data_IF_270656989756
#
_entry.id   IF_270656989756
#
_cell.length_a   1.000
_cell.length_b   1.000
_cell.length_c   1.000
_cell.angle_alpha   90.00
_cell.angle_beta   90.00
_cell.angle_gamma   90.00
#
_symmetry.space_group_name_H-M   'P 1'
#
loop_
_entity.id
_entity.type
_entity.pdbx_description
1 polymer ?
#
# COMPACT_ATOMS: atom_id res chain seq x y z
N UNK A 1 -34.43 -60.31 -44.94
CA UNK A 1 -34.13 -59.33 -46.32
C UNK A 1 -34.75 -58.25 -45.53
N UNK A 2 -34.73 -57.10 -46.54
CA UNK A 2 -34.52 -55.56 -46.19
C UNK A 2 -33.12 -55.13 -45.59
N UNK A 3 -32.26 -53.82 -46.18
CA UNK A 3 -31.41 -54.17 -47.48
C UNK A 3 -30.36 -52.94 -47.06
N UNK A 4 -29.39 -53.55 -46.81
CA UNK A 4 -28.13 -52.63 -47.03
C UNK A 4 -27.73 -51.36 -48.16
N UNK A 5 -28.37 -50.00 -47.73
CA UNK A 5 -28.21 -49.23 -48.69
C UNK A 5 -28.26 -48.02 -48.11
N UNK A 6 -28.15 -47.46 -47.03
CA UNK A 6 -28.48 -46.01 -46.76
C UNK A 6 -27.78 -45.74 -45.15
N UNK A 7 -26.77 -46.67 -45.29
CA UNK A 7 -25.53 -46.23 -43.97
C UNK A 7 -24.28 -45.86 -44.17
N UNK A 8 -24.14 -45.21 -46.18
CA UNK A 8 -22.80 -44.88 -46.66
C UNK A 8 -22.76 -43.33 -46.79
N UNK A 9 -23.98 -42.44 -46.74
CA UNK A 9 -23.71 -41.25 -47.00
C UNK A 9 -23.66 -39.89 -45.50
N UNK A 10 -22.90 -40.36 -44.81
CA UNK A 10 -22.52 -39.24 -43.56
C UNK A 10 -21.51 -39.84 -43.25
N UNK A 11 -20.02 -39.73 -43.96
CA UNK A 11 -18.54 -39.54 -43.83
C UNK A 11 -18.39 -38.48 -44.32
N UNK A 12 -17.73 -37.68 -44.28
CA UNK A 12 -17.21 -36.30 -44.32
C UNK A 12 -17.70 -34.95 -44.21
N UNK A 13 -18.47 -34.72 -43.17
CA UNK A 13 -18.63 -33.46 -43.01
C UNK A 13 -18.49 -33.20 -41.71
N UNK A 14 -17.37 -32.41 -41.13
CA UNK A 14 -17.17 -31.25 -40.27
C UNK A 14 -17.05 -31.92 -38.54
N UNK A 15 -15.60 -33.15 -38.64
CA UNK A 15 -15.08 -33.18 -37.66
C UNK A 15 -14.11 -32.08 -37.48
N UNK A 16 -14.19 -30.68 -37.26
CA UNK A 16 -13.36 -29.74 -37.20
C UNK A 16 -13.64 -29.52 -35.58
N UNK A 17 -12.67 -30.73 -35.05
CA UNK A 17 -12.61 -30.37 -33.39
C UNK A 17 -11.52 -29.14 -33.28
N UNK A 18 -12.06 -28.21 -32.46
CA UNK A 18 -11.50 -27.24 -32.40
C UNK A 18 -10.38 -27.57 -31.07
N UNK A 19 -9.23 -27.82 -31.49
CA UNK A 19 -7.81 -28.29 -30.46
C UNK A 19 -7.85 -26.36 -30.34
N UNK A 20 -9.08 -25.88 -29.44
CA UNK A 20 -8.26 -24.83 -28.86
C UNK A 20 -6.73 -25.17 -28.25
N UNK A 21 -5.70 -25.39 -28.66
CA UNK A 21 -4.11 -25.22 -28.02
C UNK A 21 -4.83 -24.68 -26.14
N UNK A 22 -4.91 -25.53 -25.40
CA UNK A 22 -4.74 -25.25 -24.16
C UNK A 22 -3.52 -24.74 -23.66
N UNK A 23 -3.05 -24.07 -23.58
CA UNK A 23 -1.47 -23.41 -23.23
C UNK A 23 -2.13 -23.90 -21.84
N UNK A 24 -0.84 -24.67 -21.17
CA UNK A 24 -0.72 -25.57 -19.84
C UNK A 24 -0.36 -24.07 -19.65
N UNK A 25 -0.51 -22.97 -18.50
CA UNK A 25 0.69 -22.52 -18.35
C UNK A 25 1.92 -22.82 -17.50
N UNK A 26 2.76 -22.67 -17.60
CA UNK A 26 3.94 -23.65 -16.92
C UNK A 26 3.91 -22.85 -15.84
N UNK A 27 3.78 -24.07 -14.67
CA UNK A 27 4.36 -23.62 -13.57
C UNK A 27 5.12 -22.86 -12.95
N UNK A 28 5.15 -21.64 -12.45
CA UNK A 28 5.64 -20.55 -12.46
C UNK A 28 7.67 -21.28 -11.63
N UNK A 29 8.29 -20.58 -12.30
CA UNK A 29 9.89 -21.15 -12.08
C UNK A 29 9.95 -20.79 -10.24
N UNK A 30 10.68 -21.48 -9.66
CA UNK A 30 11.08 -21.90 -8.25
C UNK A 30 11.50 -20.23 -8.18
N UNK A 31 10.82 -18.92 -6.92
CA UNK A 31 11.64 -17.98 -6.98
C UNK A 31 12.92 -18.37 -5.79
N UNK A 32 13.94 -18.16 -6.56
CA UNK A 32 15.57 -17.66 -5.80
C UNK A 32 15.85 -16.54 -4.91
N UNK A 33 15.91 -16.49 -4.07
CA UNK A 33 16.10 -15.38 -2.82
C UNK A 33 17.79 -15.42 -2.67
N UNK A 34 18.75 -16.19 -3.44
CA UNK A 34 20.20 -16.27 -3.22
C UNK A 34 20.62 -14.33 -3.04
N UNK A 35 19.98 -14.12 -4.36
CA UNK A 35 20.75 -12.48 -4.69
C UNK A 35 20.84 -11.46 -3.71
N UNK A 36 19.65 -11.85 -2.69
CA UNK A 36 19.12 -10.79 -1.78
C UNK A 36 19.91 -11.24 -0.66
N UNK A 37 21.27 -11.25 -0.77
CA UNK A 37 22.11 -10.89 0.92
C UNK A 37 21.92 -10.22 2.19
N UNK A 38 22.21 -8.78 1.56
CA UNK A 38 22.03 -7.71 2.36
C UNK A 38 21.47 -6.80 2.23
N UNK A 39 20.84 -5.53 2.85
CA UNK A 39 19.64 -4.92 2.63
C UNK A 39 20.43 -4.01 1.42
N UNK A 40 19.37 -3.55 0.45
CA UNK A 40 19.57 -2.79 -0.91
C UNK A 40 19.96 -3.60 -1.74
N UNK A 41 20.33 -5.22 -1.45
CA UNK A 41 19.79 -5.57 -2.87
C UNK A 41 18.52 -5.97 -3.36
N UNK A 42 18.58 -6.23 -4.65
CA UNK A 42 17.45 -6.77 -5.06
C UNK A 42 17.56 -7.47 -6.27
N UNK A 43 16.02 -8.21 -6.62
CA UNK A 43 15.83 -9.15 -7.34
C UNK A 43 14.48 -9.29 -8.10
N UNK A 44 14.17 -9.41 -9.24
CA UNK A 44 12.90 -9.26 -10.40
C UNK A 44 12.80 -10.70 -10.64
N UNK A 45 11.11 -10.97 -10.11
CA UNK A 45 10.90 -11.87 -10.77
C UNK A 45 8.99 -11.87 -10.67
N UNK A 46 8.84 -12.35 -12.05
CA UNK A 46 7.74 -12.07 -12.13
C UNK A 46 7.77 -10.56 -12.89
N UNK A 47 5.90 -9.91 -12.36
CA UNK A 47 6.41 -8.68 -12.73
C UNK A 47 6.93 -7.65 -11.19
N UNK A 48 7.28 -8.45 -10.14
CA UNK A 48 7.55 -8.00 -8.78
C UNK A 48 9.13 -7.54 -8.90
N UNK A 49 9.41 -5.99 -8.42
CA UNK A 49 11.05 -6.40 -7.92
C UNK A 49 11.02 -6.11 -6.47
N UNK A 50 11.98 -7.19 -5.95
CA UNK A 50 12.25 -7.84 -4.11
C UNK A 50 13.43 -7.00 -4.27
N UNK A 51 13.74 -6.20 -3.01
CA UNK A 51 14.27 -5.83 -2.12
C UNK A 51 14.57 -6.11 -0.47
N UNK A 52 15.60 -6.09 -0.22
CA UNK A 52 16.34 -6.69 0.99
C UNK A 52 16.10 -5.59 1.72
N UNK A 53 15.41 -4.96 2.60
CA UNK A 53 15.25 -3.86 3.55
C UNK A 53 15.93 -3.90 4.96
N UNK A 54 15.93 -5.05 5.49
CA UNK A 54 16.58 -6.10 6.62
C UNK A 54 17.00 -7.49 6.85
N UNK A 55 17.25 -7.67 8.16
CA UNK A 55 17.20 -9.04 8.36
C UNK A 55 15.96 -9.33 8.09
N UNK A 56 16.02 -10.54 6.83
CA UNK A 56 14.24 -11.33 7.22
C UNK A 56 13.36 -10.27 6.73
N UNK A 57 13.61 -8.97 6.42
CA UNK A 57 12.21 -8.18 6.16
C UNK A 57 12.59 -7.68 4.77
N UNK A 58 11.72 -7.74 4.08
CA UNK A 58 11.44 -7.63 2.34
C UNK A 58 10.55 -6.57 1.81
N UNK A 59 10.91 -5.82 1.09
CA UNK A 59 9.59 -4.99 0.29
C UNK A 59 9.52 -5.83 -0.92
N UNK A 60 8.38 -5.42 -1.61
CA UNK A 60 7.87 -6.63 -2.42
C UNK A 60 7.08 -5.44 -3.58
N UNK A 61 7.65 -4.43 -3.72
CA UNK A 61 7.24 -3.65 -5.23
C UNK A 61 6.53 -4.03 -6.63
N UNK A 62 5.09 -4.00 -6.12
CA UNK A 62 4.21 -3.99 -7.86
C UNK A 62 4.62 -2.57 -8.45
N UNK A 63 4.91 -2.63 -9.27
CA UNK A 63 5.03 -1.47 -10.26
C UNK A 63 3.63 -1.07 -10.89
N UNK A 64 3.00 -1.67 -10.73
CA UNK A 64 1.86 -1.26 -11.50
C UNK A 64 1.82 -1.39 -12.76
N UNK A 65 0.67 -0.53 -13.62
CA UNK A 65 0.40 -0.22 -14.97
C UNK A 65 0.81 1.38 -15.11
N UNK A 66 0.99 1.67 -16.16
CA UNK A 66 1.91 2.77 -17.01
C UNK A 66 0.57 4.03 -17.75
N UNK A 67 -0.61 2.68 -17.67
CA UNK A 67 -1.44 3.05 -18.51
C UNK A 67 -2.82 3.26 -17.36
N UNK A 68 -2.76 3.00 -16.01
CA UNK A 68 -4.19 3.12 -14.71
C UNK A 68 -3.91 4.35 -14.35
N UNK A 69 -5.16 3.92 -13.49
CA UNK A 69 -5.39 5.04 -12.59
C UNK A 69 -5.62 4.80 -11.31
N UNK A 70 -5.66 5.55 -10.40
CA UNK A 70 -5.98 5.75 -9.05
C UNK A 70 -4.46 4.39 -8.49
N UNK A 71 -5.21 3.67 -7.50
CA UNK A 71 -3.71 2.55 -7.02
C UNK A 71 -3.27 1.31 -8.02
N UNK A 72 -3.60 1.98 -9.65
CA UNK A 72 -3.21 1.39 -10.56
C UNK A 72 -1.40 1.36 -10.54
N UNK A 73 -1.03 2.77 -9.93
CA UNK A 73 0.37 3.30 -9.91
C UNK A 73 0.91 2.25 -8.52
N UNK A 74 2.29 2.13 -9.25
CA UNK A 74 2.69 0.63 -8.30
C UNK A 74 3.19 1.13 -6.50
N UNK A 75 2.48 -0.24 -5.91
CA UNK A 75 2.31 -0.26 -4.67
C UNK A 75 3.25 -1.26 -3.83
N UNK A 76 3.79 -0.88 -2.80
CA UNK A 76 4.44 -1.74 -2.21
C UNK A 76 4.09 -2.32 -1.15
N UNK A 77 4.38 -3.86 -0.99
CA UNK A 77 3.72 -4.54 0.24
C UNK A 77 5.41 -4.65 0.80
N UNK A 78 4.89 -5.46 2.14
CA UNK A 78 6.08 -5.53 3.23
C UNK A 78 6.22 -6.95 3.62
N UNK A 79 6.95 -7.56 3.23
CA UNK A 79 7.30 -8.97 4.15
C UNK A 79 8.32 -9.06 5.44
N UNK A 80 8.01 -9.58 6.29
CA UNK A 80 8.75 -9.40 8.31
C UNK A 80 8.36 -10.81 8.27
N UNK A 81 9.77 -11.87 7.90
CA UNK A 81 9.64 -13.08 8.53
C UNK A 81 10.41 -13.19 9.98
N UNK A 82 9.71 -13.25 11.17
CA UNK A 82 10.35 -13.38 12.24
C UNK A 82 10.63 -15.38 12.73
N UNK A 83 10.78 -15.90 13.59
CA UNK A 83 11.31 -17.24 14.06
C UNK A 83 10.20 -17.94 14.25
N UNK A 84 8.91 -17.30 14.31
CA UNK A 84 7.44 -18.60 14.63
C UNK A 84 6.98 -18.19 13.51
N UNK A 85 6.62 -16.78 12.46
CA UNK A 85 6.04 -17.13 11.64
C UNK A 85 6.51 -15.69 10.50
N UNK A 86 5.80 -15.40 9.59
CA UNK A 86 6.06 -14.24 8.80
C UNK A 86 4.18 -13.12 8.38
N UNK A 87 4.32 -12.33 8.62
CA UNK A 87 4.07 -11.11 7.91
C UNK A 87 4.22 -10.64 6.92
N UNK A 88 3.31 -11.02 5.96
CA UNK A 88 3.15 -9.81 4.84
C UNK A 88 2.10 -9.10 5.28
N UNK A 89 2.63 -7.79 4.77
CA UNK A 89 1.87 -6.40 4.94
C UNK A 89 1.55 -5.78 3.87
N UNK A 90 -0.05 -5.60 3.41
CA UNK A 90 -0.66 -5.82 2.17
C UNK A 90 -0.62 -6.53 0.70
N UNK A 91 -1.04 -6.43 -0.52
CA UNK A 91 -1.33 -7.83 -1.01
C UNK A 91 -1.14 -6.81 -2.74
N UNK A 92 -1.20 -5.88 -3.17
CA UNK A 92 -0.92 -5.45 -4.20
C UNK A 92 -2.06 -5.24 -5.01
N UNK A 93 -2.01 -4.62 -5.98
CA UNK A 93 -3.34 -5.24 -6.96
C UNK A 93 -4.18 -6.31 -7.87
N UNK A 94 -4.94 -6.32 -7.94
CA UNK A 94 -5.62 -7.22 -8.60
C UNK A 94 -5.56 -7.53 -9.87
N UNK A 95 -4.31 -8.59 -10.05
CA UNK A 95 -4.11 -9.31 -11.25
C UNK A 95 -4.72 -10.50 -11.80
N UNK A 96 -5.37 -10.97 -10.58
CA UNK A 96 -6.58 -12.43 -10.70
C UNK A 96 -7.36 -11.91 -11.79
N UNK A 97 -8.13 -11.03 -11.53
CA UNK A 97 -9.61 -11.14 -12.29
C UNK A 97 -9.22 -9.50 -13.30
N UNK A 98 -8.22 -8.91 -12.85
CA UNK A 98 -8.31 -7.47 -13.37
C UNK A 98 -8.79 -6.59 -12.18
N UNK A 99 -8.60 -5.11 -12.49
CA UNK A 99 -9.56 -4.51 -11.86
C UNK A 99 -9.97 -3.11 -12.75
N UNK A 100 -11.40 -3.15 -13.57
CA UNK A 100 -11.62 -1.98 -14.65
C UNK A 100 -11.86 -0.54 -13.48
N UNK A 101 -11.79 -0.35 -12.55
CA UNK A 101 -12.11 0.67 -12.42
C UNK A 101 -10.96 1.83 -12.31
N UNK A 102 -9.32 0.98 -11.70
CA UNK A 102 -7.89 1.34 -11.74
C UNK A 102 -7.50 1.22 -13.70
N UNK A 103 -8.54 0.29 -14.47
CA UNK A 103 -8.01 0.03 -15.62
C UNK A 103 -6.68 -0.83 -15.35
N UNK A 104 -6.80 -2.12 -14.28
CA UNK A 104 -5.87 -3.06 -14.20
C UNK A 104 -6.60 -4.33 -15.37
N UNK A 105 -5.57 -4.69 -16.13
CA UNK A 105 -6.16 -5.96 -16.98
C UNK A 105 -5.82 -7.38 -15.94
N UNK A 106 -6.16 -8.53 -16.18
CA UNK A 106 -5.67 -9.83 -15.39
C UNK A 106 -4.25 -10.37 -16.67
N UNK A 107 -3.43 -10.84 -15.29
CA UNK A 107 -2.35 -11.28 -15.56
C UNK A 107 -2.54 -12.49 -15.38
N UNK A 108 -1.94 -13.44 -16.89
CA UNK A 108 -1.76 -15.31 -15.73
C UNK A 108 -0.57 -15.16 -15.08
N UNK A 109 -1.20 -15.95 -14.14
CA UNK A 109 -0.08 -16.50 -13.56
C UNK A 109 0.01 -15.68 -12.24
N UNK A 110 -0.79 -14.36 -12.03
CA UNK A 110 -0.57 -13.77 -10.82
C UNK A 110 -0.54 -13.95 -9.58
N UNK A 111 -1.46 -15.37 -9.42
CA UNK A 111 -1.33 -15.75 -7.84
C UNK A 111 -0.25 -16.41 -7.19
N UNK A 112 0.25 -17.27 -8.55
CA UNK A 112 1.30 -17.98 -8.78
C UNK A 112 2.50 -17.30 -8.63
N UNK A 113 2.56 -16.59 -8.96
CA UNK A 113 3.79 -15.58 -9.07
C UNK A 113 4.18 -14.86 -7.68
N UNK A 114 2.99 -14.19 -7.08
CA UNK A 114 3.05 -13.77 -5.91
C UNK A 114 3.34 -14.71 -4.77
N UNK A 115 2.83 -15.74 -4.76
CA UNK A 115 2.95 -17.25 -4.10
C UNK A 115 4.37 -17.58 -3.61
N UNK A 116 5.10 -17.43 -5.33
CA UNK A 116 6.61 -17.98 -5.13
C UNK A 116 7.02 -17.30 -4.41
N UNK A 117 6.87 -15.80 -5.07
CA UNK A 117 8.09 -14.70 -3.72
C UNK A 117 8.01 -14.50 -2.25
N UNK A 118 7.02 -14.66 -2.34
CA UNK A 118 6.36 -15.01 -0.38
C UNK A 118 6.62 -16.25 0.07
N UNK A 119 5.93 -17.68 -0.62
CA UNK A 119 6.54 -18.54 0.03
C UNK A 119 7.79 -18.74 -0.07
N UNK A 120 8.83 -18.38 -1.39
CA UNK A 120 10.46 -18.59 -1.05
C UNK A 120 10.95 -17.86 -0.38
N UNK A 121 10.19 -16.18 0.22
CA UNK A 121 11.16 -15.71 0.88
C UNK A 121 10.80 -16.05 2.67
N UNK A 122 9.24 -16.69 2.69
CA UNK A 122 9.09 -16.78 4.69
C UNK A 122 9.59 -18.25 4.70
N UNK A 123 9.73 -18.85 3.42
CA UNK A 123 10.12 -20.53 3.69
C UNK A 123 9.06 -21.11 4.26
N UNK A 124 9.02 -22.04 5.28
CA UNK A 124 7.96 -22.99 6.26
C UNK A 124 7.27 -22.13 7.19
N UNK A 125 7.59 -21.08 7.64
CA UNK A 125 6.72 -19.81 8.40
C UNK A 125 5.33 -19.48 7.64
N UNK A 126 4.42 -20.15 9.13
CA UNK A 126 3.07 -19.94 8.99
C UNK A 126 2.68 -18.71 8.65
N UNK A 127 2.17 -18.09 7.58
CA UNK A 127 1.86 -16.66 6.94
C UNK A 127 0.77 -16.01 7.67
N UNK A 128 0.89 -14.82 8.60
CA UNK A 128 -0.57 -13.66 8.45
C UNK A 128 -0.16 -12.71 7.05
N UNK A 129 -1.52 -12.46 7.15
CA UNK A 129 -1.41 -11.06 5.80
C UNK A 129 -2.70 -9.76 6.74
N UNK A 130 -1.62 -8.74 6.26
CA UNK A 130 -2.49 -7.65 7.11
C UNK A 130 -2.25 -6.57 6.05
N UNK A 131 -3.63 -6.20 6.22
CA UNK A 131 -4.21 -4.84 5.29
C UNK A 131 -3.82 -3.23 6.25
N UNK A 132 -2.90 -2.83 5.17
CA UNK A 132 -3.00 -1.16 5.93
C UNK A 132 -4.44 -0.24 5.54
N UNK A 133 -4.94 -0.66 4.78
CA UNK A 133 -6.42 -0.30 4.74
C UNK A 133 -7.19 -1.23 3.32
N UNK A 134 -8.55 -0.99 3.14
CA UNK A 134 -9.19 -1.47 2.03
C UNK A 134 -9.39 -0.94 1.04
N UNK A 135 -8.43 -0.45 0.33
CA UNK A 135 -8.20 0.03 -1.04
C UNK A 135 -7.76 -1.26 -1.70
N UNK A 136 -8.28 -1.22 -3.40
CA UNK A 136 -8.31 -2.56 -4.30
C UNK A 136 -6.27 -2.79 -4.25
N UNK A 137 -5.65 -1.78 -4.52
CA UNK A 137 -4.24 -1.64 -4.42
C UNK A 137 -3.82 -2.44 -3.16
N UNK A 138 -4.29 -2.35 -1.98
CA UNK A 138 -3.58 -2.62 -0.63
C UNK A 138 -4.24 -4.24 -0.42
N UNK A 139 -5.23 -4.83 -1.08
CA UNK A 139 -5.91 -6.13 -1.04
C UNK A 139 -5.82 -6.96 -1.80
N UNK A 140 -5.93 -6.10 -2.57
CA UNK A 140 -6.28 -6.77 -4.22
C UNK A 140 -5.86 -8.65 -4.57
N UNK A 141 -5.07 -9.08 -4.09
CA UNK A 141 -4.63 -10.11 -4.28
C UNK A 141 -4.68 -11.09 -3.61
N UNK A 142 -5.92 -10.75 -2.30
CA UNK A 142 -6.35 -11.47 -1.29
C UNK A 142 -6.82 -12.84 -1.93
N UNK A 143 -7.28 -12.81 -3.17
CA UNK A 143 -7.51 -14.30 -3.97
C UNK A 143 -6.35 -15.20 -4.23
N UNK A 144 -5.20 -14.89 -4.30
CA UNK A 144 -4.19 -15.18 -4.42
C UNK A 144 -4.01 -16.34 -2.83
N UNK A 145 -4.22 -16.13 -2.22
CA UNK A 145 -3.71 -17.05 -0.82
C UNK A 145 -5.75 -17.49 -0.41
N UNK A 146 -6.71 -17.31 -1.08
CA UNK A 146 -7.82 -18.17 -0.57
C UNK A 146 -6.99 -19.88 -0.81
N UNK A 147 -8.29 -20.69 0.45
CA UNK A 147 -7.69 -21.99 0.59
C UNK A 147 -6.41 -21.92 0.92
N UNK A 148 -5.77 -21.17 1.58
CA UNK A 148 -4.17 -21.72 1.66
C UNK A 148 -4.55 -21.34 3.60
N UNK A 149 -3.30 -22.10 4.18
CA UNK A 149 -3.17 -21.84 5.71
C UNK A 149 -2.85 -20.25 5.83
N UNK A 150 -3.52 -19.55 5.93
CA UNK A 150 -3.44 -18.16 6.03
C UNK A 150 -4.27 -17.50 6.66
N UNK A 151 -3.74 -16.64 7.84
CA UNK A 151 -4.85 -15.45 8.55
C UNK A 151 -4.88 -14.20 7.73
N UNK A 152 -5.81 -13.23 6.78
CA UNK A 152 -6.20 -12.14 7.15
C UNK A 152 -6.21 -11.43 7.97
N UNK A 153 -6.30 -10.43 8.03
CA UNK A 153 -6.29 -8.90 8.90
C UNK A 153 -6.70 -8.06 8.44
N UNK A 154 -7.76 -7.37 9.42
CA UNK A 154 -8.53 -6.13 8.48
C UNK A 154 -8.49 -5.05 9.95
N UNK A 155 -8.27 -4.09 9.91
CA UNK A 155 -8.79 -3.10 11.26
C UNK A 155 -10.66 -2.74 11.02
N UNK A 156 -10.83 -2.94 12.28
CA UNK A 156 -12.34 -2.59 12.79
C UNK A 156 -13.09 -1.40 12.01
N UNK A 157 -12.11 -0.29 11.65
CA UNK A 157 -12.19 1.16 10.67
C UNK A 157 -12.96 0.83 9.71
N UNK A 158 -12.19 -0.19 9.03
CA UNK A 158 -12.49 -0.10 7.37
C UNK A 158 -13.63 -1.12 7.32
N UNK A 159 -13.77 -0.27 5.98
CA UNK A 159 -14.90 -1.20 5.12
C UNK A 159 -14.64 -2.17 4.47
N UNK A 160 -15.45 -3.69 5.96
CA UNK A 160 -15.17 -4.82 5.41
C UNK A 160 -15.77 -5.19 4.09
N UNK A 161 -16.45 -4.49 3.82
CA UNK A 161 -17.83 -4.81 2.08
C UNK A 161 -16.49 -4.37 1.12
N UNK A 162 -16.04 -3.40 1.29
CA UNK A 162 -14.77 -2.88 0.03
C UNK A 162 -14.38 -4.32 -0.35
N UNK A 163 -13.95 -5.63 0.15
CA UNK A 163 -13.80 -6.43 -0.78
C UNK A 163 -14.66 -7.31 -1.75
N UNK A 164 -15.74 -7.19 -0.96
CA UNK A 164 -16.75 -7.69 -1.79
C UNK A 164 -17.50 -7.20 -2.91
N UNK A 165 -17.20 -5.68 -2.66
CA UNK A 165 -17.94 -4.56 -4.25
C UNK A 165 -16.13 -4.74 -5.03
N UNK A 166 -15.27 -4.92 -4.57
CA UNK A 166 -14.34 -4.85 -5.34
C UNK A 166 -13.22 -6.12 -5.76
N UNK A 167 -13.70 -7.43 -5.65
CA UNK A 167 -12.81 -8.22 -5.65
C UNK A 167 -13.86 -9.43 -5.52
N UNK A 168 -14.65 -9.19 -5.24
CA UNK A 168 -16.59 -10.40 -5.43
C UNK A 168 -15.63 -11.76 -4.06
N UNK A 169 -14.84 -10.98 -3.24
CA UNK A 169 -14.51 -11.98 -2.03
C UNK A 169 -15.37 -11.94 -1.09
N UNK A 170 -15.43 -13.13 -0.17
CA UNK A 170 -16.40 -12.77 1.14
C UNK A 170 -15.67 -11.86 2.13
N UNK A 171 -16.48 -10.79 2.62
CA UNK A 171 -15.35 -10.33 3.88
C UNK A 171 -15.20 -11.13 5.15
N UNK A 172 -16.14 -12.04 5.20
CA UNK A 172 -15.48 -13.09 6.32
C UNK A 172 -14.37 -13.69 6.20
N UNK A 173 -13.26 -13.80 5.43
CA UNK A 173 -12.10 -14.14 5.37
C UNK A 173 -10.95 -13.47 6.19
N UNK A 174 -11.61 -11.79 6.21
CA UNK A 174 -11.08 -11.36 6.87
C UNK A 174 -11.33 -11.36 8.38
N UNK A 175 -9.93 -12.09 9.74
CA UNK A 175 -10.13 -11.43 11.10
C UNK A 175 -10.05 -10.04 11.22
N UNK A 176 -11.17 -9.58 11.88
CA UNK A 176 -11.06 -8.16 12.90
C UNK A 176 -9.99 -7.80 13.80
N UNK A 177 -9.75 -6.57 13.67
CA UNK A 177 -8.64 -6.44 15.10
C UNK A 177 -8.78 -4.45 15.11
N UNK A 178 -8.65 -4.31 16.56
CA UNK A 178 -8.74 -2.61 16.69
C UNK A 178 -7.10 -2.24 16.25
N UNK A 179 -6.73 -1.26 15.41
CA UNK A 179 -5.27 -0.80 15.86
C UNK A 179 -5.15 0.30 17.20
N UNK A 180 -3.83 0.02 17.12
CA UNK A 180 -3.65 0.35 18.71
C UNK A 180 -4.02 -0.61 19.46
N UNK A 181 -4.36 -1.48 19.51
CA UNK A 181 -4.50 -2.96 20.42
C UNK A 181 -4.18 -3.90 20.22
N UNK A 182 -3.40 -4.77 18.62
CA UNK A 182 -3.31 -5.36 18.30
C UNK A 182 -1.88 -5.26 18.24
N UNK A 183 -0.96 -6.25 18.38
CA UNK A 183 0.55 -6.57 17.97
C UNK A 183 0.36 -8.32 17.34
N UNK A 184 1.36 -8.00 16.37
CA UNK A 184 2.20 -9.40 15.69
C UNK A 184 3.17 -9.52 16.10
N UNK A 185 3.13 -10.69 17.70
CA UNK A 185 4.39 -11.96 17.56
C UNK A 185 4.52 -12.30 16.62
N UNK A 186 6.19 -12.36 15.74
CA UNK A 186 6.84 -12.94 14.63
C UNK A 186 7.54 -13.94 15.42
N UNK A 187 7.85 -14.26 16.76
CA UNK A 187 9.07 -15.10 17.56
C UNK A 187 10.07 -14.49 17.24
N UNK A 188 11.36 -14.82 18.20
CA UNK A 188 12.72 -14.26 18.20
C UNK A 188 12.76 -12.51 18.99
N UNK A 189 11.40 -12.07 19.37
CA UNK A 189 11.53 -10.62 19.91
C UNK A 189 11.20 -9.85 18.95
N UNK A 190 10.83 -10.29 17.87
CA UNK A 190 9.84 -9.55 16.70
C UNK A 190 8.38 -9.08 17.07
N UNK A 191 8.02 -8.14 17.60
CA UNK A 191 6.47 -7.98 17.73
C UNK A 191 6.30 -6.55 16.60
N UNK A 192 5.65 -6.54 16.26
CA UNK A 192 4.54 -5.81 15.04
C UNK A 192 3.47 -5.15 15.84
N UNK A 193 3.74 -4.28 16.01
CA UNK A 193 2.83 -2.85 16.75
C UNK A 193 2.06 -2.43 15.76
N UNK A 194 0.88 -2.02 15.99
CA UNK A 194 -0.25 -1.30 15.53
C UNK A 194 -0.53 0.01 15.93
N UNK A 195 -0.97 0.95 15.11
CA UNK A 195 -1.07 2.43 15.52
C UNK A 195 -2.34 2.79 14.48
N UNK A 196 -3.35 3.37 15.01
CA UNK A 196 -4.73 3.85 14.59
C UNK A 196 -4.17 5.17 13.53
N UNK A 197 -4.21 5.64 12.33
CA UNK A 197 -3.63 7.02 11.78
C UNK A 197 -5.14 7.47 10.18
N UNK A 198 -6.26 7.32 11.09
CA UNK A 198 -7.45 7.55 10.07
C UNK A 198 -7.02 9.38 9.31
N UNK A 199 -7.92 9.13 8.21
CA UNK A 199 -7.50 10.33 7.52
C UNK A 199 -7.70 9.43 5.95
N UNK A 200 -6.79 8.85 5.08
CA UNK A 200 -7.08 8.23 4.09
C UNK A 200 -7.92 7.67 4.32
N UNK A 201 -8.27 6.75 5.10
CA UNK A 201 -9.48 5.93 5.33
C UNK A 201 -9.67 5.98 6.61
N UNK A 202 -10.91 5.26 7.72
CA UNK A 202 -11.23 5.08 8.78
C UNK A 202 -10.89 3.96 9.60
N UNK A 203 -10.01 2.91 8.91
CA UNK A 203 -9.28 2.14 9.67
C UNK A 203 -7.67 2.10 9.25
N UNK A 204 -7.39 3.32 8.59
CA UNK A 204 -6.10 2.95 8.15
C UNK A 204 -4.98 2.71 9.41
N UNK A 205 -3.86 2.33 9.07
CA UNK A 205 -2.91 1.54 10.36
C UNK A 205 -1.66 1.18 9.84
N UNK A 206 -1.00 2.19 10.36
CA UNK A 206 0.75 1.98 10.52
C UNK A 206 1.13 0.63 11.34
N UNK A 207 2.28 0.22 11.02
CA UNK A 207 2.83 -1.15 11.58
C UNK A 207 4.24 -1.05 12.10
N UNK A 208 4.66 -0.89 13.03
CA UNK A 208 5.91 -0.57 13.67
C UNK A 208 6.30 -1.85 14.20
N UNK A 209 7.71 -2.14 13.31
CA UNK A 209 8.80 -3.25 13.80
C UNK A 209 10.37 -2.29 14.40
N UNK A 210 9.91 -2.22 15.59
CA UNK A 210 10.63 -1.43 16.90
C UNK A 210 11.85 -1.98 16.76
N UNK A 211 12.40 -3.41 16.80
CA UNK A 211 13.74 -3.76 16.93
C UNK A 211 14.42 -3.29 15.58
N UNK A 212 13.39 -3.86 14.63
CA UNK A 212 14.91 -3.32 13.61
C UNK A 212 14.45 -2.28 12.63
N UNK A 213 13.55 -1.01 14.05
CA UNK A 213 13.62 0.11 12.97
C UNK A 213 12.86 0.82 11.82
N UNK A 214 11.73 -0.19 11.47
CA UNK A 214 11.20 -0.21 10.81
C UNK A 214 9.90 0.01 10.98
N UNK A 215 9.11 1.07 10.45
CA UNK A 215 7.94 1.69 10.08
C UNK A 215 7.08 1.46 8.68
N UNK A 216 5.75 0.03 8.53
CA UNK A 216 5.38 0.58 7.45
C UNK A 216 3.58 0.97 7.98
N UNK A 217 3.76 2.30 6.63
CA UNK A 217 2.67 2.56 6.87
C UNK A 217 1.23 3.07 5.66
N UNK A 218 1.56 1.94 5.02
CA UNK A 218 1.01 1.99 3.65
C UNK A 218 0.32 3.28 3.14
N UNK A 219 -0.57 3.83 3.01
CA UNK A 219 -1.27 5.39 2.73
C UNK A 219 -1.67 6.16 4.04
N UNK A 220 -1.64 5.52 5.18
CA UNK A 220 -1.79 5.92 6.06
C UNK A 220 -1.47 7.21 6.92
N UNK A 221 -0.31 7.29 6.24
CA UNK A 221 0.09 9.10 6.32
C UNK A 221 1.03 9.58 5.32
N UNK A 222 -0.05 8.97 4.03
CA UNK A 222 0.28 9.77 2.38
C UNK A 222 1.50 8.72 2.01
N UNK A 223 1.65 8.64 0.98
CA UNK A 223 3.06 8.61 0.27
C UNK A 223 3.59 9.53 0.50
N UNK A 224 5.39 9.49 -0.11
CA UNK A 224 5.85 10.63 0.18
C UNK A 224 5.43 11.85 -0.84
N UNK A 225 4.85 12.01 -1.26
CA UNK A 225 4.31 12.68 -2.19
C UNK A 225 3.38 13.54 -1.69
N UNK A 226 2.51 13.00 -0.58
CA UNK A 226 1.44 13.69 0.28
C UNK A 226 0.46 12.66 0.36
N UNK A 227 -0.37 13.37 1.75
CA UNK A 227 -2.25 12.67 2.18
C UNK A 227 -3.42 13.55 1.52
N UNK A 228 -3.78 13.07 0.90
CA UNK A 228 -4.82 13.22 -0.16
C UNK A 228 -6.38 13.77 1.38
N UNK A 229 -6.64 14.41 1.12
CA UNK A 229 -7.68 14.37 2.05
C UNK A 229 -9.06 15.13 1.61
N UNK A 230 -10.18 14.70 2.08
CA UNK A 230 -11.97 15.67 0.67
C UNK A 230 -12.21 16.20 1.98
N UNK A 231 -12.77 16.42 3.26
CA UNK A 231 -12.89 17.02 4.50
C UNK A 231 -12.32 17.70 5.72
N UNK A 232 -12.72 18.19 6.50
CA UNK A 232 -12.44 18.93 7.25
C UNK A 232 -12.41 17.68 8.58
N UNK A 233 -13.31 17.04 8.59
CA UNK A 233 -13.35 15.88 9.06
C UNK A 233 -12.10 15.15 9.16
N UNK A 234 -12.12 14.54 7.94
CA UNK A 234 -10.87 13.59 7.80
C UNK A 234 -9.37 14.22 8.00
N UNK A 235 -9.31 15.97 7.52
CA UNK A 235 -8.33 16.24 8.15
C UNK A 235 -7.92 16.55 9.70
N UNK A 236 -9.08 16.90 10.56
CA UNK A 236 -9.14 16.50 11.86
C UNK A 236 -8.44 14.79 12.06
N UNK A 237 -9.26 14.17 11.74
CA UNK A 237 -8.89 12.71 12.03
C UNK A 237 -7.30 12.54 12.03
N UNK A 238 -6.79 12.88 10.07
CA UNK A 238 -5.46 12.92 10.17
C UNK A 238 -4.23 13.56 11.17
N UNK A 239 -4.90 15.06 11.54
CA UNK A 239 -3.57 15.79 12.92
C UNK A 239 -4.11 15.03 13.74
N UNK A 240 -5.31 14.62 14.73
CA UNK A 240 -5.51 14.20 15.76
C UNK A 240 -4.43 12.73 15.52
N UNK A 241 -4.65 11.97 14.81
CA UNK A 241 -3.94 10.31 15.08
C UNK A 241 -2.57 10.87 14.59
N UNK A 242 -1.82 11.32 13.68
CA UNK A 242 -0.50 11.19 13.22
C UNK A 242 0.17 12.03 14.59
N UNK A 243 -0.63 13.16 15.80
CA UNK A 243 -0.28 13.70 16.59
C UNK A 243 0.33 12.78 17.54
N UNK A 244 -0.92 12.00 17.92
CA UNK A 244 -0.99 11.28 18.45
C UNK A 244 0.41 9.79 18.31
N UNK A 245 0.60 9.45 17.13
CA UNK A 245 1.59 8.45 16.67
C UNK A 245 2.62 9.49 16.73
N UNK A 246 3.36 10.67 16.99
CA UNK A 246 4.22 11.18 16.68
C UNK A 246 4.72 11.31 18.67
N UNK A 247 3.58 11.00 19.31
CA UNK A 247 3.97 11.49 21.08
C UNK A 247 4.02 10.04 21.55
N UNK A 248 3.74 9.25 20.79
CA UNK A 248 4.22 8.17 20.84
C UNK A 248 5.52 7.59 20.58
N UNK A 249 5.71 8.25 19.29
CA UNK A 249 7.40 7.77 19.03
C UNK A 249 8.17 8.50 19.71
N UNK A 250 7.80 9.79 20.04
CA UNK A 250 8.58 10.56 21.20
C UNK A 250 9.02 10.35 22.31
N UNK A 251 7.73 9.59 23.19
CA UNK A 251 7.43 8.61 24.29
C UNK A 251 8.49 7.45 24.87
N UNK A 252 8.32 6.98 24.08
CA UNK A 252 9.23 5.71 23.53
C UNK A 252 10.27 5.26 22.91
N UNK A 253 10.96 6.50 22.49
CA UNK A 253 11.89 6.17 21.13
C UNK A 253 13.29 7.76 21.92
N UNK A 254 13.95 6.87 22.36
CA UNK A 254 15.50 7.92 22.37
C UNK A 254 15.27 9.36 20.64
N UNK A 255 16.07 10.30 20.89
CA UNK A 255 16.08 10.86 19.56
C UNK A 255 17.42 10.36 19.18
N UNK A 256 18.24 9.22 18.83
CA UNK A 256 19.14 8.80 17.96
C UNK A 256 17.83 7.67 17.59
N UNK A 257 17.53 7.01 18.49
CA UNK A 257 16.55 5.60 17.47
C UNK A 257 15.23 6.17 16.98
N UNK A 258 15.12 7.77 17.12
CA UNK A 258 13.83 8.28 15.87
C UNK A 258 14.97 8.15 14.95
N UNK A 259 16.00 9.04 15.02
CA UNK A 259 17.00 9.39 13.40
C UNK A 259 17.06 8.00 12.92
N UNK A 260 17.20 6.95 13.46
CA UNK A 260 17.43 5.35 13.24
C UNK A 260 15.58 4.91 12.20
N UNK A 261 14.72 5.12 12.97
CA UNK A 261 13.48 5.10 11.92
C UNK A 261 13.51 5.30 11.32
N UNK A 262 13.27 4.10 9.92
CA UNK A 262 13.01 3.66 8.17
C UNK A 262 11.36 3.47 8.43
N UNK A 263 10.79 4.69 7.70
CA UNK A 263 9.37 4.45 7.32
C UNK A 263 8.98 4.51 6.14
N UNK A 264 8.25 3.40 5.22
CA UNK A 264 7.76 2.80 4.16
C UNK A 264 6.68 3.05 4.14
N UNK A 265 6.44 3.42 2.50
CA UNK A 265 4.93 4.01 2.61
C UNK A 265 4.08 2.90 1.51
N UNK A 266 2.70 2.98 1.61
CA UNK A 266 2.66 2.06 0.18
C UNK A 266 2.47 2.63 -1.20
N UNK A 267 3.21 3.83 -1.58
CA UNK A 267 3.68 4.21 -3.01
C UNK A 267 5.19 4.69 -3.01
N UNK A 268 6.31 3.88 -2.22
CA UNK A 268 7.03 4.52 -2.22
C UNK A 268 8.16 5.38 -3.38
N UNK A 269 7.80 5.14 -4.52
CA UNK A 269 8.14 5.46 -5.50
C UNK A 269 7.94 6.78 -5.54
N UNK A 270 6.91 7.28 -4.90
CA UNK A 270 6.36 8.38 -4.70
C UNK A 270 7.46 9.65 -3.94
N UNK A 271 7.98 8.51 -2.94
CA UNK A 271 9.03 9.48 -2.02
C UNK A 271 10.12 10.55 -2.58
N UNK A 272 10.29 10.49 -3.77
CA UNK A 272 11.14 10.96 -4.35
C UNK A 272 9.88 12.49 -4.28
N UNK A 273 9.03 12.54 -4.49
CA UNK A 273 8.34 13.66 -4.64
C UNK A 273 8.30 14.62 -3.40
N UNK A 274 8.38 13.68 -1.90
CA UNK A 274 8.35 13.96 -0.90
C UNK A 274 8.98 15.37 -0.23
N UNK A 275 10.16 15.86 -0.85
CA UNK A 275 11.45 16.89 -0.70
C UNK A 275 11.59 17.70 -1.96
N UNK A 276 10.86 17.72 -2.66
CA UNK A 276 10.67 18.62 -4.05
C UNK A 276 10.02 20.05 -3.83
N UNK A 277 9.02 20.18 -2.94
CA UNK A 277 8.15 21.25 -3.06
C UNK A 277 8.37 22.17 -1.63
N UNK A 278 9.96 21.73 -1.23
CA UNK A 278 11.02 22.93 -0.41
C UNK A 278 11.97 23.18 -0.83
N UNK A 279 12.27 24.74 -1.76
CA UNK A 279 12.91 24.94 -2.85
C UNK A 279 14.64 24.90 -2.02
N UNK A 280 14.41 24.58 -0.71
CA UNK A 280 15.64 24.34 0.03
C UNK A 280 16.13 22.86 0.88
N UNK A 281 14.99 22.05 0.20
CA UNK A 281 15.57 20.71 0.96
C UNK A 281 16.19 19.94 -0.53
N UNK A 282 17.24 19.55 -0.83
CA UNK A 282 17.87 17.95 -1.65
C UNK A 282 16.64 16.98 -1.43
N UNK A 283 16.77 16.53 -2.89
CA UNK A 283 16.13 15.20 -2.98
C UNK A 283 16.86 14.13 -1.80
N UNK A 284 15.76 13.53 -0.83
CA UNK A 284 16.46 12.49 -0.14
C UNK A 284 15.21 11.73 -0.89
N UNK A 285 16.51 10.90 -1.77
CA UNK A 285 16.06 9.63 -2.78
C UNK A 285 17.00 8.15 -1.91
N UNK A 286 16.27 8.03 -1.32
CA UNK A 286 16.88 6.54 0.04
C UNK A 286 16.25 5.53 0.18
N UNK A 287 14.91 5.53 -1.11
CA UNK A 287 13.84 4.23 -1.17
C UNK A 287 13.16 4.19 0.02
N UNK A 288 13.10 5.41 1.28
CA UNK A 288 12.41 5.64 2.69
C UNK A 288 12.47 6.95 2.92
N UNK A 289 11.31 7.11 4.13
CA UNK A 289 11.17 8.32 4.59
C UNK A 289 11.62 8.58 5.93
N UNK A 290 12.36 9.29 7.10
CA UNK A 290 12.73 8.87 8.43
C UNK A 290 11.57 9.44 9.25
N UNK A 291 11.69 9.38 10.79
CA UNK A 291 10.65 9.83 11.81
C UNK A 291 9.83 11.25 11.60
N UNK A 292 11.09 12.12 10.90
CA UNK A 292 10.71 13.61 10.46
C UNK A 292 9.27 13.23 9.68
N UNK A 293 9.44 12.52 8.94
CA UNK A 293 7.93 12.56 7.92
C UNK A 293 7.18 12.46 8.73
N UNK A 294 6.72 11.63 9.66
CA UNK A 294 5.81 11.57 10.67
C UNK A 294 5.27 12.72 11.14
N UNK A 295 6.67 12.99 11.57
CA UNK A 295 6.08 14.32 12.55
C UNK A 295 5.76 15.62 11.63
N UNK A 296 6.04 15.97 10.24
CA UNK A 296 5.92 16.72 9.06
C UNK A 296 4.89 16.72 8.57
N UNK A 297 4.03 15.43 8.67
CA UNK A 297 2.81 15.02 8.43
C UNK A 297 1.64 15.81 9.25
N UNK A 298 1.67 14.88 10.38
CA UNK A 298 1.26 16.16 11.61
C UNK A 298 1.24 17.60 11.99
N UNK A 299 2.37 18.07 11.53
CA UNK A 299 2.60 19.63 11.99
C UNK A 299 1.57 20.30 10.56
N UNK A 300 1.70 19.98 9.42
CA UNK A 300 1.14 20.04 8.28
C UNK A 300 -0.80 19.91 8.40
N UNK A 301 -0.92 18.71 8.92
CA UNK A 301 -2.55 18.46 9.06
C UNK A 301 -2.90 19.58 9.94
N UNK A 302 -2.16 19.66 11.64
CA UNK A 302 -2.25 20.69 12.43
C UNK A 302 -2.04 22.21 11.89
N UNK A 303 -1.02 22.73 11.25
CA UNK A 303 -0.82 23.75 10.52
C UNK A 303 -2.15 24.29 9.97
N UNK A 304 -2.72 23.83 9.15
CA UNK A 304 -4.03 23.63 8.24
C UNK A 304 -4.71 24.00 9.37
N UNK A 305 -5.18 22.99 10.47
CA UNK A 305 -7.02 23.32 11.42
C UNK A 305 -6.31 25.02 11.99
N UNK A 306 -5.00 25.15 12.01
CA UNK A 306 -4.76 26.86 12.94
C UNK A 306 -4.74 27.77 11.80
N UNK A 307 -5.15 27.42 10.16
CA UNK A 307 -4.59 28.69 9.35
C UNK A 307 -3.18 29.10 9.11
N UNK A 308 -2.15 28.22 9.68
CA UNK A 308 -1.01 28.96 9.77
C UNK A 308 -0.30 29.12 8.51
N UNK A 309 -0.95 28.62 6.98
CA UNK A 309 -0.31 28.60 5.85
C UNK A 309 -0.54 30.14 5.45
N UNK A 310 -1.33 30.92 6.52
CA UNK A 310 -1.51 32.63 5.81
C UNK A 310 -0.86 33.56 6.92
N UNK A 311 0.36 32.79 7.30
CA UNK A 311 1.18 33.46 8.47
C UNK A 311 2.42 33.41 7.81
N UNK A 312 2.85 34.73 7.25
CA UNK A 312 4.22 34.26 7.06
C UNK A 312 5.36 34.12 8.22
N UNK A 313 6.34 33.24 7.90
CA UNK A 313 6.92 32.71 8.98
C UNK A 313 6.60 31.20 9.64
N UNK A 314 5.37 31.01 9.46
CA UNK A 314 4.88 29.59 10.09
C UNK A 314 5.76 28.35 9.56
N UNK A 315 6.71 28.35 8.28
CA UNK A 315 6.64 26.89 8.02
C UNK A 315 6.39 26.08 7.26
N UNK A 316 4.61 26.47 7.27
CA UNK A 316 3.75 25.82 6.53
C UNK A 316 3.14 26.65 5.20
N UNK A 317 3.58 26.12 3.97
CA UNK A 317 3.28 26.85 3.30
C UNK A 317 2.12 25.82 1.89
N UNK A 318 1.33 26.80 1.50
CA UNK A 318 0.34 27.11 0.06
C UNK A 318 1.42 26.92 -1.19
N UNK A 319 1.52 25.91 -1.52
CA UNK A 319 2.21 25.48 -3.36
C UNK A 319 1.44 26.08 -4.06
N UNK A 320 0.31 25.77 -3.92
CA UNK A 320 -1.04 26.07 -4.61
C UNK A 320 -1.30 24.53 -6.04
N UNK A 321 -0.92 24.77 -6.97
CA UNK A 321 -1.58 23.54 -7.52
C UNK A 321 -0.41 23.01 -8.60
N UNK A 322 -0.32 21.80 -8.67
CA UNK A 322 0.54 21.31 -9.63
C UNK A 322 0.23 20.49 -10.87
N UNK A 323 0.61 20.29 -11.88
CA UNK A 323 0.16 19.70 -13.20
C UNK A 323 0.05 18.41 -12.78
N UNK A 324 1.67 18.06 -12.54
CA UNK A 324 1.99 16.64 -12.33
C UNK A 324 1.32 16.34 -10.86
N UNK A 325 0.34 16.75 -10.11
CA UNK A 325 -0.70 16.60 -8.93
C UNK A 325 -1.69 16.12 -9.71
N UNK A 326 -2.59 16.80 -10.88
CA UNK A 326 -3.40 16.92 -11.06
C UNK A 326 -3.41 15.09 -12.63
N UNK A 327 -2.92 14.40 -12.17
CA UNK A 327 -2.53 13.00 -12.56
C UNK A 327 -2.97 12.22 -11.69
N UNK A 328 -3.79 12.74 -10.51
CA UNK A 328 -4.27 11.69 -9.49
C UNK A 328 -5.52 12.30 -9.25
N UNK A 329 -6.80 11.05 -9.81
CA UNK A 329 -8.27 12.03 -9.33
C UNK A 329 -7.98 12.61 -8.00
N UNK A 330 -7.76 11.88 -7.09
CA UNK A 330 -7.90 12.47 -5.62
C UNK A 330 -6.93 13.73 -5.32
N UNK A 331 -6.08 14.14 -6.07
CA UNK A 331 -5.25 15.59 -6.29
C UNK A 331 -5.40 16.52 -7.23
N UNK A 332 -6.72 16.57 -8.57
CA UNK A 332 -6.93 17.39 -9.00
C UNK A 332 -7.65 18.81 -8.74
N UNK A 333 -6.76 19.14 -9.11
CA UNK A 333 -6.81 20.69 -8.70
C UNK A 333 -7.31 21.16 -7.36
N UNK A 334 -6.65 20.44 -6.29
CA UNK A 334 -6.83 20.88 -4.88
C UNK A 334 -5.13 21.40 -4.55
N UNK A 335 -5.44 22.33 -3.25
CA UNK A 335 -4.25 22.79 -2.83
C UNK A 335 -3.41 21.89 -2.14
N UNK A 336 -2.29 22.30 -2.66
CA UNK A 336 -0.62 21.36 -1.93
C UNK A 336 -0.13 21.86 -0.66
N UNK A 337 -0.36 21.59 0.23
CA UNK A 337 0.00 22.28 1.83
C UNK A 337 1.25 21.39 1.91
N UNK A 338 2.59 22.27 2.40
CA UNK A 338 3.83 21.55 2.45
C UNK A 338 4.52 22.04 4.02
N UNK A 339 4.70 21.29 4.62
CA UNK A 339 5.82 21.35 5.94
C UNK A 339 6.82 20.69 6.16
N UNK A 340 8.02 21.83 5.92
CA UNK A 340 9.48 20.52 6.08
C UNK A 340 9.14 19.45 4.46
N UNK A 341 9.38 17.93 5.15
CA UNK A 341 8.93 16.66 3.93
C UNK A 341 7.92 16.14 4.16
N UNK A 342 6.69 16.63 5.29
CA UNK A 342 5.05 16.46 5.07
C UNK A 342 3.90 17.26 4.25
N UNK A 343 3.12 16.57 3.65
CA UNK A 343 2.53 17.01 2.55
C UNK A 343 1.24 16.59 2.80
N UNK A 344 0.18 17.34 2.95
CA UNK A 344 -1.46 17.56 2.67
C UNK A 344 -2.14 18.26 1.69
N UNK A 345 -2.64 17.48 1.00
CA UNK A 345 -3.63 17.29 -0.16
C UNK A 345 -4.79 17.96 -0.04
N UNK A 346 -4.85 18.94 -0.15
CA UNK A 346 -6.54 19.38 0.14
C UNK A 346 -7.63 20.41 -0.59
N UNK A 347 -8.67 20.07 -0.69
CA UNK A 347 -9.16 21.58 -1.57
C UNK A 347 -9.26 22.47 -0.77
N UNK A 348 -9.10 23.73 -1.83
CA UNK A 348 -8.44 25.01 -0.57
C UNK A 348 -9.88 25.97 0.06
N UNK A 349 -10.81 25.74 -0.81
CA UNK A 349 -12.11 25.46 0.23
C UNK A 349 -12.38 25.06 1.41
N UNK A 350 -11.60 23.80 1.32
CA UNK A 350 -11.88 23.01 2.71
C UNK A 350 -10.68 23.31 3.62
N UNK A 351 -9.56 23.76 3.56
CA UNK A 351 -8.54 24.01 4.16
C UNK A 351 -8.98 25.50 5.03
N UNK A 352 -9.83 26.26 4.30
CA UNK A 352 -10.03 28.03 4.64
C UNK A 352 -11.32 27.23 5.77
N UNK A 353 -12.37 26.47 5.48
CA UNK A 353 -12.99 26.04 6.68
C UNK A 353 -12.53 25.21 7.18
N UNK A 354 -11.67 24.61 7.71
CA UNK A 354 -11.11 24.07 8.89
C UNK A 354 -10.18 24.58 9.42
N UNK A 355 -9.43 25.77 9.19
CA UNK A 355 -9.15 27.16 9.80
C UNK A 355 -10.09 28.02 10.35
N UNK A 356 -11.22 28.24 10.30
CA UNK A 356 -12.44 29.26 10.76
C UNK A 356 -12.50 30.30 10.03
N UNK A 357 -11.97 30.66 8.95
CA UNK A 357 -11.63 32.05 8.03
C UNK A 357 -12.58 31.98 6.74
N UNK A 358 -12.82 33.30 6.53
CA UNK A 358 -13.40 33.16 4.94
C UNK A 358 -12.33 32.92 4.03
N UNK A 359 -12.66 32.26 2.51
CA UNK A 359 -12.39 32.28 1.48
C UNK A 359 -12.22 33.34 0.85
N UNK A 360 -11.18 34.25 0.54
CA UNK A 360 -11.12 35.51 -0.34
C UNK A 360 -11.69 35.07 -1.74
N UNK A 361 -12.66 35.99 -2.49
CA UNK A 361 -13.29 36.01 -3.55
C UNK A 361 -12.37 36.31 -4.74
#
# INVERSE_FOLDING_TARGET
MFNKSELCRAICAACCIFLASLVLAQPAARFDASPLVKPGDSVSYGSYKIIKIGENVYQINDPGVSTGKGGAFGVDMYLICGQSKALLIDLGNNYIDGYAPDLIAPRPNAAEQLRAVVYGLAGKLPLEVAITHAHPDHDGMTGAFLNRNVTFWMSDGEDANAIKTQHKIDPSVYSRFTAGKKSFDLGGGRIVDTFLVRGHSLGGTVYLLKPDMLMFSGDALGSGFGQAVATVERLKMLAEDSQRLVDQIKANFSPYERYALRVYTGHAWQNVYGGFMHPNHDKVDVGYLDWRFVQNVAACANGILQGKWLVEGSGLHLVGKMAATDMWPSAAGRAIMVYGIGTVIIPLEVAYEAAGVKMPQ
#
